data_IF_080294665850
#
_entry.id   IF_080294665850
#
_cell.length_a   1.000
_cell.length_b   1.000
_cell.length_c   1.000
_cell.angle_alpha   90.00
_cell.angle_beta   90.00
_cell.angle_gamma   90.00
#
_symmetry.space_group_name_H-M   'P 1'
#
loop_
_entity.id
_entity.type
_entity.pdbx_description
1 polymer ?
#
# COMPACT_ATOMS: atom_id res chain seq x y z
N UNK A 1 26.13 0.06 9.99
CA UNK A 1 26.27 1.19 9.40
C UNK A 1 25.40 1.68 8.10
N UNK A 2 25.44 1.03 7.37
CA UNK A 2 25.13 1.18 6.26
C UNK A 2 23.54 0.64 6.13
N UNK A 3 22.82 -0.23 6.85
CA UNK A 3 21.71 -0.51 7.19
C UNK A 3 20.68 0.74 7.43
N UNK A 4 21.56 1.78 8.05
CA UNK A 4 20.25 2.79 9.00
C UNK A 4 19.97 3.61 8.08
N UNK A 5 20.60 3.14 6.92
CA UNK A 5 20.24 4.75 5.51
C UNK A 5 19.56 3.96 5.02
N UNK A 6 19.46 2.86 4.70
CA UNK A 6 18.22 2.58 4.25
C UNK A 6 16.77 2.37 4.36
N UNK A 7 16.37 2.20 5.63
CA UNK A 7 15.67 2.25 6.05
C UNK A 7 14.96 3.83 6.80
N UNK A 8 15.50 4.79 6.34
CA UNK A 8 15.25 6.40 6.03
C UNK A 8 14.43 6.61 4.80
N UNK A 9 15.14 5.77 3.24
CA UNK A 9 14.60 6.04 2.58
C UNK A 9 13.30 4.98 1.92
N UNK A 10 13.32 3.81 2.89
CA UNK A 10 11.98 2.99 3.32
C UNK A 10 10.64 3.74 3.32
N UNK A 11 9.74 4.00 2.64
CA UNK A 11 8.16 3.92 2.78
C UNK A 11 7.61 2.88 3.61
N UNK A 12 7.51 2.62 4.50
CA UNK A 12 7.02 1.78 5.53
C UNK A 12 5.55 2.13 5.15
N UNK A 13 4.89 0.48 4.87
CA UNK A 13 3.83 0.81 3.92
C UNK A 13 2.65 -0.52 5.08
N UNK A 14 1.56 -0.56 5.13
CA UNK A 14 0.92 -1.24 5.50
C UNK A 14 -0.15 -1.14 4.66
N UNK A 15 -0.70 -2.31 4.11
CA UNK A 15 -2.12 -2.87 3.02
C UNK A 15 -2.97 -3.84 3.79
N UNK A 16 -3.81 -3.55 3.48
CA UNK A 16 -5.34 -4.02 4.01
C UNK A 16 -5.72 -4.42 3.04
N UNK A 17 -5.96 -5.83 2.34
CA UNK A 17 -6.47 -6.52 0.96
C UNK A 17 -7.79 -6.87 1.39
N UNK A 18 -8.97 -6.13 1.84
CA UNK A 18 -10.42 -6.56 2.14
C UNK A 18 -10.83 -6.55 0.69
N UNK A 19 -12.26 -7.70 0.66
CA UNK A 19 -12.57 -8.45 -0.25
C UNK A 19 -13.25 -7.53 -1.10
N UNK A 20 -13.87 -6.07 -0.35
CA UNK A 20 -14.44 -5.13 -1.02
C UNK A 20 -13.63 -3.64 -1.35
N UNK A 21 -12.39 -3.63 -0.80
CA UNK A 21 -11.63 -2.33 -0.92
C UNK A 21 -10.34 -2.94 -0.21
N UNK A 22 -9.29 -2.37 -0.90
CA UNK A 22 -8.16 -2.30 -0.51
C UNK A 22 -7.69 -0.94 -0.15
N UNK A 23 -6.90 -0.69 0.96
CA UNK A 23 -5.78 0.30 2.01
C UNK A 23 -5.04 0.15 1.94
N UNK A 24 -4.23 1.56 1.31
CA UNK A 24 -2.81 1.88 1.74
C UNK A 24 -2.47 2.86 3.05
N UNK A 25 -1.98 2.19 4.20
CA UNK A 25 -1.09 3.14 4.68
C UNK A 25 0.27 3.61 4.87
N UNK A 26 0.63 4.75 5.00
CA UNK A 26 2.13 5.00 4.98
C UNK A 26 2.41 5.69 5.91
N UNK A 27 3.27 5.47 7.35
CA UNK A 27 3.43 5.85 8.40
C UNK A 27 3.96 7.28 7.92
N UNK A 28 3.60 8.16 9.42
CA UNK A 28 3.28 9.39 9.64
C UNK A 28 2.66 10.28 8.43
N UNK A 29 2.07 9.75 7.03
CA UNK A 29 0.90 10.12 6.21
C UNK A 29 -0.47 10.10 6.56
N UNK A 30 -0.46 8.49 7.10
CA UNK A 30 -2.09 8.21 6.77
C UNK A 30 -2.41 7.12 6.30
N UNK A 31 -3.83 7.35 5.79
CA UNK A 31 -4.56 6.35 4.31
C UNK A 31 -4.53 6.97 3.34
N UNK A 32 -3.32 6.58 2.85
CA UNK A 32 -2.78 7.11 1.03
C UNK A 32 -4.01 6.76 0.18
N UNK A 33 -4.53 5.62 0.35
CA UNK A 33 -5.34 4.92 -1.04
C UNK A 33 -6.42 4.19 -0.49
N UNK A 34 -7.28 4.00 -0.83
CA UNK A 34 -8.84 3.58 -0.49
C UNK A 34 -9.91 3.49 -1.65
N UNK A 35 -9.64 2.09 -2.62
CA UNK A 35 -10.17 1.61 -3.84
C UNK A 35 -10.62 0.45 -3.71
N UNK A 36 -11.79 0.50 -4.76
CA UNK A 36 -12.27 -0.76 -4.66
C UNK A 36 -11.14 -1.77 -4.81
N UNK A 37 -11.59 -3.19 -4.36
CA UNK A 37 -10.53 -4.69 -4.73
C UNK A 37 -11.21 -4.98 -5.78
N UNK A 38 -11.32 -4.75 -6.98
CA UNK A 38 -11.98 -5.32 -8.39
C UNK A 38 -10.42 -4.59 -9.10
N UNK A 39 -10.71 -5.68 -10.05
CA UNK A 39 -9.70 -5.74 -11.79
C UNK A 39 -11.12 -5.90 -12.88
N UNK A 40 -11.20 -5.55 -13.91
CA UNK A 40 -11.96 -5.22 -15.05
C UNK A 40 -11.37 -6.53 -15.81
N UNK A 41 -11.68 -7.18 -16.16
CA UNK A 41 -11.42 -8.41 -17.22
C UNK A 41 -12.06 -8.53 -18.70
N UNK A 42 -11.31 -8.31 -19.86
CA UNK A 42 -11.67 -8.81 -21.16
C UNK A 42 -11.67 -9.78 -21.06
N UNK A 43 -13.05 -10.43 -21.37
CA UNK A 43 -12.80 -12.17 -22.36
C UNK A 43 -13.55 -12.10 -23.63
N UNK A 44 -12.00 -12.79 -24.43
CA UNK A 44 -12.12 -12.93 -25.60
C UNK A 44 -13.68 -13.79 -26.30
#
# INVERSE_FOLDING_TARGET
MLKKFRGMFSNDLSIDLGTANTLIYVKGQGIVLNEPSVVAIRQD
#
